data_IF_657650903584
#
_entry.id   IF_657650903584
#
_cell.length_a   1.000
_cell.length_b   1.000
_cell.length_c   1.000
_cell.angle_alpha   90.00
_cell.angle_beta   90.00
_cell.angle_gamma   90.00
#
_symmetry.space_group_name_H-M   'P 1'
#
loop_
_entity.id
_entity.type
_entity.pdbx_description
1 polymer ?
#
# COMPACT_ATOMS: atom_id res chain seq x y z
N UNK A 1 -3.85 -4.03 50.18
CA UNK A 1 -3.47 -5.78 49.34
C UNK A 1 -4.33 -5.30 48.40
N UNK A 2 -3.99 -5.01 46.46
CA UNK A 2 -4.76 -4.80 45.87
C UNK A 2 -5.16 -6.09 45.28
N UNK A 3 -6.79 -5.71 44.98
CA UNK A 3 -7.35 -6.73 44.81
C UNK A 3 -7.27 -6.60 43.20
N UNK A 4 -6.59 -8.44 42.94
CA UNK A 4 -6.52 -8.61 41.38
C UNK A 4 -8.04 -8.67 40.83
N UNK A 5 -8.65 -7.42 39.58
CA UNK A 5 -9.42 -7.87 38.71
C UNK A 5 -10.22 -9.49 38.18
N UNK A 6 -11.03 -9.75 38.31
CA UNK A 6 -11.71 -11.32 37.69
C UNK A 6 -11.16 -11.48 36.54
N UNK A 7 -11.01 -11.02 35.83
CA UNK A 7 -10.37 -10.96 34.03
C UNK A 7 -8.99 -11.07 33.93
N UNK A 8 -8.49 -10.82 35.07
CA UNK A 8 -6.84 -11.46 34.93
C UNK A 8 -6.75 -12.65 35.33
N UNK A 9 -7.55 -13.07 36.41
CA UNK A 9 -7.44 -14.49 36.62
C UNK A 9 -7.88 -15.50 35.80
N UNK A 10 -9.00 -15.36 34.31
CA UNK A 10 -8.80 -16.71 33.75
C UNK A 10 -7.81 -16.43 32.19
N UNK A 11 -6.94 -15.39 32.40
CA UNK A 11 -5.92 -15.62 31.27
C UNK A 11 -5.05 -16.44 32.02
N UNK A 12 -4.55 -16.28 33.50
CA UNK A 12 -3.68 -17.13 33.82
C UNK A 12 -3.97 -18.96 33.61
N UNK A 13 -4.98 -19.02 33.83
CA UNK A 13 -5.81 -20.68 33.31
C UNK A 13 -5.68 -21.35 32.28
N UNK A 14 -5.46 -20.06 30.70
CA UNK A 14 -5.44 -20.85 29.37
C UNK A 14 -4.03 -21.15 29.01
N UNK A 15 -2.86 -20.79 30.01
CA UNK A 15 -1.40 -20.68 29.56
C UNK A 15 -1.01 -22.25 29.46
N UNK A 16 -0.54 -22.55 28.23
CA UNK A 16 -0.07 -23.96 28.44
C UNK A 16 1.41 -24.07 29.33
N UNK A 17 1.03 -25.69 30.37
CA UNK A 17 2.41 -25.60 31.04
C UNK A 17 3.93 -25.44 30.49
N UNK A 18 4.67 -24.68 30.80
CA UNK A 18 5.81 -24.24 30.37
C UNK A 18 6.78 -25.74 30.55
N UNK A 19 6.88 -26.29 29.24
CA UNK A 19 7.86 -27.88 29.88
C UNK A 19 9.24 -26.88 30.50
N UNK A 20 9.30 -27.35 32.01
CA UNK A 20 10.80 -27.41 32.78
C UNK A 20 11.86 -28.10 31.23
N UNK A 21 12.44 -27.00 30.70
CA UNK A 21 13.62 -28.25 30.25
C UNK A 21 14.83 -28.22 31.17
N UNK A 22 14.91 -29.31 31.43
CA UNK A 22 16.04 -30.02 32.56
C UNK A 22 17.31 -29.72 31.63
N UNK A 23 18.17 -29.45 32.31
CA UNK A 23 19.86 -29.37 31.79
C UNK A 23 20.25 -30.55 31.99
N UNK A 24 20.76 -31.25 30.93
CA UNK A 24 21.62 -32.69 31.16
C UNK A 24 22.76 -32.20 30.30
N UNK A 25 23.64 -32.19 31.63
CA UNK A 25 24.88 -32.26 31.22
C UNK A 25 25.61 -32.98 29.55
N UNK A 26 26.85 -32.37 29.41
CA UNK A 26 27.24 -32.85 28.50
C UNK A 26 28.00 -34.37 28.22
N UNK A 27 28.07 -35.09 27.81
CA UNK A 27 28.44 -36.28 27.67
C UNK A 27 29.15 -36.83 25.92
N UNK A 28 30.07 -37.29 25.67
CA UNK A 28 30.88 -37.33 24.15
C UNK A 28 30.30 -38.50 23.35
N UNK A 29 30.91 -37.51 21.95
CA UNK A 29 30.99 -38.24 20.85
C UNK A 29 30.52 -39.68 20.59
N UNK A 30 29.46 -39.51 19.33
CA UNK A 30 28.85 -40.72 19.09
C UNK A 30 29.68 -41.28 17.47
N UNK A 31 31.17 -42.62 17.54
CA UNK A 31 31.47 -43.18 16.73
C UNK A 31 30.12 -44.07 15.53
N UNK A 32 30.16 -44.19 14.59
CA UNK A 32 29.26 -44.86 13.44
C UNK A 32 29.06 -46.01 13.31
N UNK A 33 27.52 -46.16 12.83
CA UNK A 33 26.70 -46.91 12.54
C UNK A 33 26.56 -48.49 12.99
N UNK A 34 25.00 -49.13 12.59
CA UNK A 34 24.57 -49.07 11.43
C UNK A 34 22.69 -49.17 11.55
N UNK A 35 22.02 -48.76 10.68
CA UNK A 35 21.02 -49.24 9.92
C UNK A 35 19.93 -50.45 10.81
N UNK A 36 18.48 -50.64 11.11
CA UNK A 36 18.03 -51.45 10.85
C UNK A 36 16.57 -51.05 10.46
N UNK A 37 16.12 -51.88 9.49
CA UNK A 37 14.71 -52.02 8.85
C UNK A 37 13.51 -52.04 9.55
N UNK A 38 12.20 -51.60 8.96
CA UNK A 38 11.06 -51.36 9.39
C UNK A 38 10.34 -52.74 9.92
N UNK A 39 9.76 -52.21 11.09
CA UNK A 39 8.26 -53.43 11.41
C UNK A 39 7.45 -52.24 12.00
N UNK A 40 5.87 -51.89 11.40
CA UNK A 40 4.75 -53.15 11.84
C UNK A 40 3.85 -52.68 13.12
N UNK A 41 2.50 -52.62 12.94
CA UNK A 41 1.42 -53.06 14.05
C UNK A 41 1.28 -51.24 14.96
N UNK A 42 0.22 -50.71 14.83
CA UNK A 42 -1.32 -51.28 14.74
C UNK A 42 -2.05 -51.06 16.61
N UNK A 43 -2.60 -49.76 16.26
CA UNK A 43 -3.76 -49.70 17.46
C UNK A 43 -4.37 -48.17 17.28
N UNK A 44 -5.55 -48.37 16.59
CA UNK A 44 -6.93 -48.53 17.38
C UNK A 44 -6.97 -47.42 18.30
N UNK A 45 -7.98 -46.36 18.69
CA UNK A 45 -8.35 -45.69 19.43
C UNK A 45 -9.46 -44.50 19.17
N UNK A 46 -10.49 -44.85 18.64
CA UNK A 46 -11.69 -44.10 18.39
C UNK A 46 -11.86 -43.24 19.77
N UNK A 47 -12.54 -41.84 20.01
CA UNK A 47 -13.24 -41.12 21.09
C UNK A 47 -14.40 -40.65 20.38
N UNK A 48 -15.44 -41.19 20.70
CA UNK A 48 -16.95 -40.14 20.52
C UNK A 48 -17.00 -38.45 20.61
N UNK A 49 -18.05 -38.06 19.96
CA UNK A 49 -17.86 -36.81 19.71
C UNK A 49 -19.06 -36.58 20.92
N UNK A 50 -18.49 -35.72 21.83
CA UNK A 50 -19.52 -35.03 22.78
C UNK A 50 -20.42 -33.91 22.49
N UNK A 51 -21.18 -33.51 22.58
CA UNK A 51 -22.20 -32.67 22.49
C UNK A 51 -21.77 -31.37 23.34
N UNK A 52 -21.82 -30.24 22.37
CA UNK A 52 -21.52 -29.05 22.80
C UNK A 52 -22.70 -28.25 22.51
N UNK A 53 -22.94 -27.90 23.73
CA UNK A 53 -24.20 -26.96 23.27
C UNK A 53 -24.53 -25.75 22.68
N UNK A 54 -25.72 -25.24 21.40
CA UNK A 54 -25.66 -24.32 21.24
C UNK A 54 -25.79 -23.01 22.16
N UNK A 55 -25.07 -21.83 22.37
CA UNK A 55 -25.65 -20.82 22.63
C UNK A 55 -25.86 -19.84 21.51
N UNK A 56 -26.60 -19.29 21.58
CA UNK A 56 -27.19 -18.67 20.93
C UNK A 56 -27.33 -16.88 21.32
N UNK A 57 -26.24 -16.27 20.93
CA UNK A 57 -26.46 -14.78 21.14
C UNK A 57 -26.09 -13.68 20.66
N UNK A 58 -26.96 -13.56 19.85
CA UNK A 58 -27.35 -12.68 18.36
C UNK A 58 -27.63 -11.35 18.95
N UNK A 59 -26.07 -10.49 19.13
CA UNK A 59 -25.58 -9.08 18.88
C UNK A 59 -25.26 -8.30 17.66
N UNK A 60 -26.13 -7.86 16.85
CA UNK A 60 -26.21 -7.15 15.60
C UNK A 60 -25.70 -6.04 16.18
N UNK A 61 -24.21 -5.61 16.41
CA UNK A 61 -23.43 -4.55 16.40
C UNK A 61 -22.77 -4.23 14.41
N UNK A 62 -24.02 -3.14 14.26
CA UNK A 62 -24.02 -2.34 13.01
C UNK A 62 -22.37 -1.39 12.62
N UNK A 63 -21.49 -2.24 12.39
CA UNK A 63 -20.05 -1.87 12.04
C UNK A 63 -20.27 -0.67 10.98
N UNK A 64 -20.32 0.42 11.42
CA UNK A 64 -20.21 2.01 10.27
C UNK A 64 -18.31 1.89 10.48
N UNK A 65 -18.15 1.34 8.83
CA UNK A 65 -16.92 1.12 8.42
C UNK A 65 -15.96 2.56 8.46
N UNK A 66 -16.06 3.12 9.52
CA UNK A 66 -15.24 4.09 9.46
C UNK A 66 -13.28 3.42 10.04
N UNK A 67 -12.97 3.39 8.64
CA UNK A 67 -11.12 2.81 9.34
C UNK A 67 -10.34 4.11 9.76
N UNK A 68 -10.64 3.65 11.25
CA UNK A 68 -9.91 4.19 12.57
C UNK A 68 -8.61 3.18 12.03
N UNK A 69 -7.63 3.24 11.79
CA UNK A 69 -6.36 3.38 11.64
C UNK A 69 -5.72 3.12 12.81
N UNK A 70 -6.17 2.32 13.83
CA UNK A 70 -5.80 1.81 15.30
C UNK A 70 -4.41 1.73 15.41
N UNK A 71 -3.90 3.22 15.88
CA UNK A 71 -2.29 3.56 15.97
C UNK A 71 -2.27 3.17 17.31
N UNK A 72 -2.53 1.35 17.38
CA UNK A 72 -2.56 0.98 18.44
C UNK A 72 -1.00 1.08 19.26
N UNK A 73 -0.93 1.54 20.21
CA UNK A 73 0.22 1.98 20.89
C UNK A 73 0.99 1.09 21.40
N UNK A 74 2.32 1.26 20.58
CA UNK A 74 3.20 0.33 20.64
C UNK A 74 4.07 0.22 21.84
N UNK A 75 3.08 -0.86 22.15
CA UNK A 75 3.69 -1.42 23.98
C UNK A 75 4.61 -2.27 23.82
N UNK A 76 5.66 -1.81 23.35
CA UNK A 76 7.44 -2.00 23.21
C UNK A 76 7.86 -1.94 24.75
N UNK A 77 7.30 -2.46 25.51
CA UNK A 77 8.23 -2.95 26.80
C UNK A 77 9.54 -2.85 26.32
N UNK A 78 10.35 -2.46 26.09
CA UNK A 78 11.93 -2.50 25.79
C UNK A 78 12.54 -2.49 26.98
N UNK A 79 12.72 -3.16 27.67
CA UNK A 79 13.20 -3.31 29.12
C UNK A 79 14.88 -3.39 28.77
N UNK A 80 14.89 -2.73 28.04
CA UNK A 80 16.47 -1.74 27.56
C UNK A 80 16.91 -0.60 29.07
N UNK A 81 17.14 -1.54 29.96
CA UNK A 81 17.66 -0.62 31.17
C UNK A 81 19.20 -0.29 30.84
N UNK A 82 18.97 0.50 29.86
CA UNK A 82 20.35 1.02 29.24
C UNK A 82 20.45 2.60 29.73
N UNK A 83 21.46 2.19 30.78
CA UNK A 83 21.82 3.34 31.35
C UNK A 83 21.79 4.81 30.59
N UNK A 84 21.27 5.72 31.23
CA UNK A 84 21.48 7.02 30.65
C UNK A 84 22.79 7.73 31.27
N UNK A 85 23.71 6.78 30.10
CA UNK A 85 24.67 8.01 29.77
C UNK A 85 24.45 8.89 28.60
N UNK A 86 24.24 10.19 29.53
CA UNK A 86 23.57 11.45 29.01
C UNK A 86 25.29 11.97 28.71
N UNK A 87 25.86 11.56 27.64
CA UNK A 87 26.72 11.92 26.87
C UNK A 87 26.36 13.20 26.87
N UNK A 88 26.54 14.42 27.50
CA UNK A 88 26.57 15.59 26.68
C UNK A 88 27.75 15.56 25.43
N UNK A 89 26.72 15.45 24.62
CA UNK A 89 27.34 16.03 22.96
C UNK A 89 28.10 17.39 23.14
N UNK A 90 29.06 17.57 23.75
CA UNK A 90 29.53 19.07 23.70
C UNK A 90 29.24 19.51 22.52
N UNK A 91 28.15 20.33 22.37
CA UNK A 91 27.75 20.94 20.91
C UNK A 91 28.72 22.15 20.21
N UNK A 92 30.39 21.85 21.06
CA UNK A 92 31.06 23.05 20.57
C UNK A 92 32.44 22.52 19.93
N UNK A 93 31.94 21.83 19.11
CA UNK A 93 32.69 20.60 18.62
C UNK A 93 32.82 20.43 16.89
N UNK A 94 32.33 21.55 16.19
CA UNK A 94 32.24 21.52 14.44
C UNK A 94 33.58 22.39 14.38
N UNK A 95 34.54 20.82 14.46
CA UNK A 95 36.26 21.34 14.15
C UNK A 95 36.22 21.81 12.60
N UNK A 96 35.52 23.02 12.09
CA UNK A 96 36.65 23.39 10.67
C UNK A 96 36.99 21.99 9.62
N UNK A 97 37.14 21.51 8.98
CA UNK A 97 38.20 20.54 8.47
C UNK A 97 39.17 21.99 7.47
N UNK A 98 40.15 21.89 8.05
CA UNK A 98 41.63 22.78 8.04
C UNK A 98 42.19 22.21 6.67
N UNK A 99 42.16 20.79 6.65
CA UNK A 99 43.26 20.42 5.57
C UNK A 99 42.53 19.40 5.14
N UNK A 100 42.99 19.06 3.41
CA UNK A 100 42.44 18.10 2.80
C UNK A 100 42.90 16.66 2.93
N UNK A 101 43.63 16.31 4.21
CA UNK A 101 44.60 14.86 4.72
C UNK A 101 43.08 14.62 5.30
N UNK A 102 42.11 15.62 6.92
CA UNK A 102 41.02 15.49 7.40
C UNK A 102 39.91 15.13 6.82
N UNK A 103 39.62 15.82 5.52
CA UNK A 103 38.86 15.43 4.64
C UNK A 103 38.53 13.81 4.28
N UNK A 104 39.69 13.95 3.84
CA UNK A 104 39.91 11.94 3.32
C UNK A 104 39.96 11.16 4.68
N UNK A 105 40.49 11.98 5.44
CA UNK A 105 40.10 11.02 7.29
C UNK A 105 38.41 10.82 7.32
N UNK A 106 37.47 11.88 7.32
CA UNK A 106 36.38 12.08 7.94
C UNK A 106 35.43 11.14 7.08
N UNK A 107 36.17 11.20 5.40
CA UNK A 107 35.20 10.21 4.20
C UNK A 107 35.49 8.99 4.53
N UNK A 108 36.82 8.48 4.68
CA UNK A 108 36.72 7.19 5.19
C UNK A 108 36.06 6.57 6.50
N UNK A 109 35.92 7.41 7.85
CA UNK A 109 35.37 6.99 8.80
C UNK A 109 34.17 6.79 8.65
N UNK A 110 33.35 8.33 7.61
CA UNK A 110 32.19 7.74 7.00
C UNK A 110 31.83 6.13 6.46
N UNK A 111 32.38 6.66 5.49
CA UNK A 111 32.00 4.50 4.62
C UNK A 111 32.39 3.84 5.48
N UNK A 112 33.80 3.68 6.24
CA UNK A 112 33.44 2.45 7.10
C UNK A 112 32.03 2.41 8.43
N UNK A 113 31.50 3.45 8.86
CA UNK A 113 30.15 3.43 9.87
C UNK A 113 29.31 3.08 8.62
N UNK A 114 28.95 2.76 7.49
CA UNK A 114 28.52 3.04 6.78
C UNK A 114 28.68 1.62 6.38
N UNK A 115 29.50 1.15 6.60
CA UNK A 115 29.82 -0.66 5.36
C UNK A 115 29.60 -1.33 6.92
N UNK A 116 29.90 -0.82 8.14
CA UNK A 116 29.34 -1.41 9.50
C UNK A 116 27.71 -1.75 9.83
N UNK A 117 27.33 -0.37 9.52
CA UNK A 117 25.53 -0.22 9.41
C UNK A 117 25.07 -1.81 8.48
N UNK A 118 25.59 -1.31 7.44
CA UNK A 118 24.96 -2.63 6.35
C UNK A 118 25.31 -4.15 6.74
N UNK A 119 26.45 -4.05 7.17
CA UNK A 119 26.75 -5.43 7.88
C UNK A 119 25.96 -6.00 8.80
N UNK A 120 25.40 -5.30 10.10
CA UNK A 120 24.80 -5.27 11.00
C UNK A 120 22.96 -5.09 10.83
N UNK A 121 23.00 -5.20 9.74
CA UNK A 121 21.75 -4.96 9.40
C UNK A 121 21.90 -6.39 8.21
N UNK A 122 22.69 -6.87 7.29
CA UNK A 122 22.57 -8.70 7.40
C UNK A 122 22.43 -9.29 8.45
N UNK A 123 22.82 -9.16 9.69
CA UNK A 123 23.62 -10.25 11.05
C UNK A 123 22.26 -10.36 11.00
N UNK A 124 21.02 -9.27 11.66
CA UNK A 124 20.05 -8.82 11.74
C UNK A 124 19.13 -9.44 10.92
N UNK A 125 19.28 -9.60 9.31
CA UNK A 125 18.23 -10.33 8.71
C UNK A 125 18.45 -11.81 8.56
N UNK A 126 19.68 -12.27 8.82
CA UNK A 126 19.92 -13.84 8.95
C UNK A 126 19.41 -14.66 10.06
N UNK A 127 19.36 -13.52 11.05
CA UNK A 127 19.43 -14.53 12.45
C UNK A 127 17.45 -14.52 12.71
N UNK A 128 16.66 -13.27 11.88
CA UNK A 128 15.57 -13.66 11.59
C UNK A 128 14.67 -15.14 11.09
N UNK A 129 14.35 -15.95 12.19
CA UNK A 129 13.74 -17.11 12.14
C UNK A 129 12.01 -17.12 11.18
N UNK A 130 11.21 -16.06 11.04
CA UNK A 130 10.20 -15.70 10.70
C UNK A 130 10.40 -15.88 9.23
N UNK A 131 9.77 -16.41 8.01
CA UNK A 131 9.84 -16.35 6.68
C UNK A 131 8.89 -14.97 6.58
N UNK A 132 9.70 -13.98 5.82
CA UNK A 132 9.15 -12.95 5.18
C UNK A 132 8.03 -12.88 4.19
N UNK A 133 8.09 -14.09 3.33
CA UNK A 133 6.73 -14.30 2.75
C UNK A 133 5.51 -15.31 3.44
N UNK A 134 4.37 -14.44 3.17
CA UNK A 134 3.54 -14.66 3.34
C UNK A 134 2.64 -16.47 2.68
N UNK A 135 2.92 -17.66 3.20
CA UNK A 135 2.95 -18.43 2.50
C UNK A 135 1.12 -19.01 2.78
N UNK A 136 0.15 -18.13 2.58
CA UNK A 136 -1.07 -17.94 2.19
C UNK A 136 -1.37 -18.33 4.05
N UNK A 137 -2.71 -18.41 4.03
CA UNK A 137 -3.92 -19.11 4.94
C UNK A 137 -3.85 -20.11 5.35
N UNK A 138 -3.06 -20.43 6.59
CA UNK A 138 -3.29 -21.75 7.53
C UNK A 138 -4.66 -22.59 6.78
N UNK A 139 -4.28 -24.12 6.56
CA UNK A 139 -5.63 -25.08 6.23
C UNK A 139 -7.06 -24.34 7.67
N UNK A 140 -6.86 -24.11 8.20
CA UNK A 140 -7.14 -23.61 9.46
C UNK A 140 -7.90 -22.27 9.25
N UNK A 141 -7.53 -21.66 9.17
CA UNK A 141 -8.39 -20.42 8.43
C UNK A 141 -9.28 -20.57 7.43
N UNK A 142 -8.45 -20.96 6.31
CA UNK A 142 -9.40 -21.90 4.91
C UNK A 142 -10.63 -22.33 5.18
N UNK A 143 -10.76 -23.68 6.16
CA UNK A 143 -11.31 -24.43 6.58
C UNK A 143 -12.88 -23.16 7.61
N UNK A 144 -12.12 -22.13 8.28
CA UNK A 144 -13.32 -21.30 9.33
C UNK A 144 -13.91 -20.38 7.88
N UNK A 145 -13.22 -19.80 7.25
CA UNK A 145 -13.43 -19.04 5.98
C UNK A 145 -14.25 -19.61 5.10
N UNK A 146 -14.46 -20.68 4.41
CA UNK A 146 -15.12 -22.03 4.23
C UNK A 146 -16.24 -22.18 4.63
N UNK A 147 -16.59 -22.23 6.08
CA UNK A 147 -17.29 -22.93 6.73
C UNK A 147 -18.35 -21.62 6.98
N UNK A 148 -17.82 -20.12 7.06
CA UNK A 148 -18.43 -18.91 7.10
C UNK A 148 -19.28 -18.64 6.18
N UNK A 149 -18.57 -18.82 4.80
CA UNK A 149 -19.17 -18.84 3.49
C UNK A 149 -20.49 -19.51 3.82
N UNK A 150 -20.28 -20.96 3.88
CA UNK A 150 -21.45 -21.86 3.95
C UNK A 150 -22.30 -20.89 5.04
N UNK A 151 -22.14 -20.70 5.88
CA UNK A 151 -23.44 -20.05 6.71
C UNK A 151 -23.85 -19.02 6.42
N UNK A 152 -23.30 -17.93 5.19
CA UNK A 152 -23.89 -16.54 5.01
C UNK A 152 -24.51 -17.29 4.08
N UNK A 153 -24.27 -18.15 3.43
CA UNK A 153 -25.04 -18.93 2.42
C UNK A 153 -26.48 -19.74 2.65
N UNK A 154 -26.31 -20.12 3.81
CA UNK A 154 -27.73 -19.88 3.93
C UNK A 154 -29.00 -19.35 4.71
N UNK A 155 -27.81 -17.98 4.96
CA UNK A 155 -29.12 -16.63 5.51
C UNK A 155 -29.87 -16.03 3.55
N UNK A 156 -30.94 -16.54 3.68
CA UNK A 156 -31.88 -15.61 2.33
C UNK A 156 -31.79 -14.42 2.06
N UNK A 157 -31.42 -13.38 3.76
CA UNK A 157 -30.91 -12.24 2.96
C UNK A 157 -29.63 -11.48 2.77
N UNK A 158 -28.84 -12.67 2.73
CA UNK A 158 -27.29 -12.54 2.34
C UNK A 158 -27.37 -12.56 0.60
N UNK A 159 -26.93 -11.52 -0.09
CA UNK A 159 -26.80 -11.86 -1.31
C UNK A 159 -25.57 -11.61 -1.81
N UNK A 160 -24.52 -12.27 -1.88
CA UNK A 160 -23.17 -12.35 -2.64
C UNK A 160 -22.51 -11.65 -4.11
N UNK A 161 -21.81 -10.80 -3.75
CA UNK A 161 -21.96 -9.73 -5.07
C UNK A 161 -20.99 -10.52 -6.31
N UNK A 162 -20.75 -12.33 -6.03
CA UNK A 162 -20.55 -12.67 -7.29
C UNK A 162 -22.12 -13.00 -7.88
N UNK A 163 -23.39 -12.94 -7.29
CA UNK A 163 -24.45 -12.75 -8.35
C UNK A 163 -24.56 -11.49 -9.09
N UNK A 164 -23.58 -9.99 -8.55
CA UNK A 164 -24.07 -9.32 -9.68
C UNK A 164 -22.82 -9.10 -10.99
N UNK A 165 -21.83 -9.86 -10.34
CA UNK A 165 -21.32 -10.04 -11.57
C UNK A 165 -20.98 -11.01 -12.37
N UNK A 166 -22.00 -11.86 -12.58
CA UNK A 166 -22.45 -13.09 -13.46
C UNK A 166 -22.35 -12.31 -14.86
N UNK A 167 -22.12 -12.16 -15.54
CA UNK A 167 -22.39 -11.83 -16.95
C UNK A 167 -23.32 -12.03 -17.23
N UNK A 168 -24.39 -10.84 -17.18
CA UNK A 168 -26.11 -10.75 -18.18
C UNK A 168 -25.54 -11.51 -19.03
N UNK A 169 -25.96 -12.80 -19.25
CA UNK A 169 -26.26 -13.62 -20.48
C UNK A 169 -27.41 -13.11 -21.31
N UNK A 170 -27.22 -12.12 -22.12
CA UNK A 170 -28.40 -11.49 -22.62
C UNK A 170 -28.96 -12.62 -23.38
N UNK A 171 -30.24 -13.41 -22.71
CA UNK A 171 -30.66 -14.35 -23.17
C UNK A 171 -31.66 -13.41 -24.49
N UNK A 172 -31.13 -14.09 -25.61
CA UNK A 172 -31.57 -13.17 -26.54
C UNK A 172 -32.63 -14.33 -27.47
N UNK A 173 -33.84 -14.61 -26.68
CA UNK A 173 -34.80 -15.45 -27.08
C UNK A 173 -35.61 -14.45 -27.43
N UNK A 174 -35.78 -13.60 -28.65
CA UNK A 174 -36.57 -12.76 -29.17
C UNK A 174 -37.04 -13.42 -30.48
N UNK A 175 -37.81 -14.15 -30.61
CA UNK A 175 -38.69 -14.93 -31.85
C UNK A 175 -37.79 -14.92 -33.08
N UNK A 176 -37.56 -16.41 -33.70
CA UNK A 176 -37.90 -16.59 -35.10
C UNK A 176 -38.48 -14.87 -35.97
N UNK A 177 -37.50 -14.75 -37.29
CA UNK A 177 -38.16 -14.69 -38.31
C UNK A 177 -36.96 -15.42 -39.28
N UNK A 178 -37.55 -16.49 -40.29
CA UNK A 178 -36.88 -17.43 -40.95
C UNK A 178 -36.93 -16.38 -41.99
N UNK A 179 -35.19 -16.26 -42.44
CA UNK A 179 -35.23 -15.81 -43.98
C UNK A 179 -33.85 -15.59 -44.33
N UNK A 180 -33.43 -16.71 -45.27
CA UNK A 180 -32.32 -16.86 -46.50
C UNK A 180 -30.41 -15.83 -46.00
N UNK A 181 -29.35 -16.95 -45.87
CA UNK A 181 -28.91 -16.54 -46.99
C UNK A 181 -28.22 -15.13 -47.28
N UNK A 182 -26.94 -14.92 -46.75
CA UNK A 182 -25.90 -15.11 -47.60
C UNK A 182 -24.23 -14.86 -46.64
N UNK A 183 -23.39 -15.69 -47.12
CA UNK A 183 -22.04 -14.94 -47.50
C UNK A 183 -21.19 -14.81 -46.07
N UNK A 184 -20.00 -15.74 -46.02
CA UNK A 184 -18.80 -15.43 -45.78
C UNK A 184 -17.78 -14.38 -45.72
N UNK A 185 -17.39 -13.05 -44.47
CA UNK A 185 -16.66 -12.31 -45.08
C UNK A 185 -16.03 -12.78 -43.80
N UNK A 186 -14.60 -12.79 -44.53
CA UNK A 186 -13.26 -13.26 -43.68
C UNK A 186 -12.94 -11.65 -43.62
N UNK A 187 -12.45 -11.83 -42.06
CA UNK A 187 -12.28 -10.59 -40.98
C UNK A 187 -10.38 -10.44 -41.28
N UNK A 188 -10.06 -10.04 -42.74
CA UNK A 188 -8.72 -9.84 -42.06
C UNK A 188 -8.28 -8.22 -41.13
N UNK A 189 -7.47 -8.92 -40.76
CA UNK A 189 -6.34 -7.35 -39.96
C UNK A 189 -6.03 -6.03 -41.40
N UNK A 190 -6.51 -5.31 -40.81
CA UNK A 190 -6.05 -4.32 -40.74
C UNK A 190 -6.17 -3.06 -40.22
N UNK A 191 -5.76 -2.96 -39.22
CA UNK A 191 -5.26 -1.34 -38.51
C UNK A 191 -4.39 -0.76 -39.43
N UNK A 192 -4.85 0.03 -40.26
CA UNK A 192 -4.23 1.45 -40.35
C UNK A 192 -5.29 2.36 -40.40
N UNK A 193 -4.66 3.29 -39.29
CA UNK A 193 -5.54 4.49 -38.62
C UNK A 193 -4.50 5.33 -38.98
N UNK A 194 -4.76 5.77 -40.22
CA UNK A 194 -4.31 7.23 -41.10
C UNK A 194 -5.59 8.35 -40.82
N UNK A 195 -5.04 9.15 -39.81
CA UNK A 195 -6.19 10.32 -39.42
C UNK A 195 -6.45 11.52 -40.18
N UNK A 196 -7.40 11.08 -41.43
CA UNK A 196 -8.30 12.30 -41.59
C UNK A 196 -8.71 13.31 -41.08
N UNK A 197 -8.16 14.37 -41.24
CA UNK A 197 -9.32 15.78 -40.77
C UNK A 197 -10.14 15.84 -41.36
N UNK A 198 -11.33 15.72 -40.88
CA UNK A 198 -12.67 16.81 -41.43
C UNK A 198 -12.77 18.55 -42.01
N UNK A 199 -12.81 18.45 -43.17
CA UNK A 199 -12.52 20.35 -43.41
C UNK A 199 -13.87 21.35 -42.68
N UNK A 200 -13.77 22.01 -41.69
CA UNK A 200 -14.44 22.96 -41.31
C UNK A 200 -15.24 23.38 -42.99
N UNK A 201 -16.57 23.25 -42.49
CA UNK A 201 -17.58 24.25 -43.68
C UNK A 201 -17.94 25.28 -42.41
N UNK A 202 -17.99 26.87 -43.33
CA UNK A 202 -18.40 27.75 -42.31
C UNK A 202 -20.10 27.71 -43.01
N UNK A 203 -20.66 27.57 -41.69
CA UNK A 203 -22.39 27.63 -42.01
C UNK A 203 -22.59 29.31 -41.52
N UNK A 204 -23.74 30.02 -42.59
CA UNK A 204 -23.79 31.38 -42.31
C UNK A 204 -24.96 31.84 -41.06
N UNK A 205 -24.30 33.09 -40.18
CA UNK A 205 -24.55 33.71 -39.51
C UNK A 205 -26.07 34.07 -39.74
N UNK A 206 -26.75 33.58 -38.84
CA UNK A 206 -28.55 34.29 -38.64
C UNK A 206 -28.20 34.79 -37.83
N UNK A 207 -28.76 36.66 -37.91
CA UNK A 207 -28.62 37.86 -36.75
C UNK A 207 -30.19 37.13 -36.11
N UNK A 208 -29.67 36.90 -34.86
CA UNK A 208 -31.04 37.10 -34.12
C UNK A 208 -30.94 37.65 -32.76
N UNK A 209 -31.95 38.11 -32.05
CA UNK A 209 -32.25 39.89 -31.48
C UNK A 209 -31.41 39.59 -29.82
N UNK A 210 -31.02 40.60 -29.12
CA UNK A 210 -30.61 40.50 -27.76
C UNK A 210 -31.91 40.02 -27.03
N UNK A 211 -31.95 38.83 -26.18
CA UNK A 211 -32.68 38.76 -25.17
C UNK A 211 -32.10 39.46 -23.85
N UNK A 212 -32.23 40.86 -23.44
CA UNK A 212 -31.64 40.95 -22.29
C UNK A 212 -32.22 39.99 -20.70
N UNK A 213 -31.10 39.12 -20.66
CA UNK A 213 -31.75 38.19 -19.25
C UNK A 213 -30.99 39.24 -18.22
N UNK A 214 -31.94 39.11 -17.29
CA UNK A 214 -31.26 40.25 -16.03
C UNK A 214 -30.21 39.48 -15.41
N UNK A 215 -28.80 39.34 -15.35
CA UNK A 215 -27.87 38.98 -14.07
C UNK A 215 -28.28 39.65 -12.92
N UNK A 216 -28.34 38.52 -11.94
CA UNK A 216 -27.99 38.63 -10.82
C UNK A 216 -27.85 37.04 -10.28
N UNK A 217 -26.59 36.50 -10.20
CA UNK A 217 -26.38 35.17 -9.37
C UNK A 217 -24.67 34.83 -9.48
N UNK A 218 -23.50 35.75 -9.61
CA UNK A 218 -22.72 35.04 -10.62
C UNK A 218 -21.26 35.78 -9.38
N UNK A 219 -21.06 36.02 -8.28
CA UNK A 219 -19.84 36.44 -7.53
C UNK A 219 -19.47 36.19 -6.36
N UNK A 220 -19.85 34.46 -5.97
CA UNK A 220 -19.50 34.21 -4.61
C UNK A 220 -18.55 33.11 -5.01
N UNK A 221 -18.18 32.54 -6.26
CA UNK A 221 -16.97 31.84 -7.01
C UNK A 221 -15.31 32.18 -6.64
N UNK A 222 -15.32 33.34 -6.75
CA UNK A 222 -14.35 34.35 -6.37
C UNK A 222 -13.49 34.44 -5.14
N UNK A 223 -14.41 33.80 -4.13
CA UNK A 223 -14.06 33.84 -2.87
C UNK A 223 -13.33 32.68 -2.18
N UNK A 224 -13.56 31.54 -2.88
CA UNK A 224 -13.74 30.44 -2.86
C UNK A 224 -12.18 29.85 -3.55
N UNK A 225 -11.89 30.20 -4.24
CA UNK A 225 -10.47 29.77 -4.87
C UNK A 225 -9.38 30.51 -4.32
N UNK A 226 -9.86 31.67 -3.63
CA UNK A 226 -8.53 32.46 -2.89
C UNK A 226 -7.98 31.69 -1.82
N UNK A 227 -8.85 31.08 -1.06
CA UNK A 227 -8.91 30.27 0.17
C UNK A 227 -8.22 28.69 -0.07
N UNK A 228 -8.78 28.29 -1.12
CA UNK A 228 -8.03 27.28 -1.59
C UNK A 228 -6.10 27.15 -1.83
N UNK A 229 -6.33 28.25 -2.74
CA UNK A 229 -4.80 28.76 -2.82
C UNK A 229 -3.96 29.16 -1.37
N UNK A 230 -4.68 29.99 -0.36
CA UNK A 230 -3.95 30.28 0.70
C UNK A 230 -3.38 28.95 1.53
N UNK A 231 -4.77 28.43 1.70
CA UNK A 231 -3.94 26.61 2.66
C UNK A 231 -3.61 26.23 2.23
N UNK A 232 -3.33 25.75 0.21
CA UNK A 232 -1.91 25.27 -0.17
C UNK A 232 -1.11 26.44 -0.15
N UNK A 233 -0.95 27.52 0.00
CA UNK A 233 0.86 27.79 0.54
C UNK A 233 1.11 27.98 2.06
N UNK A 234 0.10 28.07 3.06
CA UNK A 234 0.70 27.56 4.07
C UNK A 234 0.96 26.38 4.48
N UNK A 235 0.65 25.60 3.61
CA UNK A 235 0.88 24.20 3.74
C UNK A 235 2.31 23.43 3.14
N UNK A 236 2.86 24.44 2.19
CA UNK A 236 4.17 24.34 1.63
C UNK A 236 5.21 25.11 2.60
N UNK A 237 4.47 26.58 3.02
CA UNK A 237 5.56 27.18 3.82
C UNK A 237 5.99 25.92 5.31
N UNK A 238 5.25 25.55 5.62
CA UNK A 238 5.67 24.42 6.90
C UNK A 238 6.45 23.42 6.48
N UNK A 239 6.67 22.93 4.97
CA UNK A 239 7.14 21.77 4.82
C UNK A 239 8.93 22.60 4.28
N UNK A 240 8.61 23.58 3.89
CA UNK A 240 10.11 23.88 3.52
C UNK A 240 10.86 24.29 4.96
N UNK A 241 10.92 24.17 5.91
CA UNK A 241 11.88 25.02 6.93
C UNK A 241 12.96 24.24 7.33
N UNK A 242 12.88 22.64 7.18
CA UNK A 242 13.69 21.99 7.97
C UNK A 242 13.81 20.65 7.36
N UNK A 243 14.08 20.64 5.88
CA UNK A 243 14.29 19.28 5.16
C UNK A 243 15.66 19.97 4.40
N UNK A 244 16.69 19.32 4.39
CA UNK A 244 17.67 19.98 3.76
C UNK A 244 17.56 18.84 2.36
N UNK A 245 17.73 19.68 1.02
CA UNK A 245 17.45 19.50 -0.25
C UNK A 245 18.35 18.50 -0.62
N UNK A 246 17.39 17.74 -1.04
CA UNK A 246 18.18 16.58 -1.33
C UNK A 246 19.15 16.49 -3.09
N UNK A 247 20.26 16.03 -2.99
CA UNK A 247 21.41 15.77 -4.56
C UNK A 247 20.75 15.71 -5.47
N UNK A 248 19.49 14.83 -5.34
CA UNK A 248 18.58 14.70 -6.96
C UNK A 248 17.72 15.63 -6.60
N UNK A 249 17.25 16.53 -5.59
CA UNK A 249 15.89 17.92 -6.20
C UNK A 249 17.05 18.63 -6.71
N UNK A 250 17.76 18.72 -6.47
CA UNK A 250 19.37 19.86 -7.20
C UNK A 250 19.38 19.75 -8.67
N UNK A 251 19.53 18.32 -8.71
CA UNK A 251 19.55 17.48 -10.07
C UNK A 251 18.08 18.25 -11.04
N UNK A 252 17.16 18.01 -10.30
CA UNK A 252 15.94 18.35 -11.29
C UNK A 252 15.78 19.42 -11.04
N UNK A 253 15.87 20.41 -10.22
CA UNK A 253 15.98 21.92 -10.20
C UNK A 253 16.61 22.22 -11.63
N UNK A 254 17.66 21.69 -11.91
CA UNK A 254 18.35 22.00 -13.37
C UNK A 254 17.88 21.53 -14.46
N UNK A 255 16.83 20.78 -14.31
CA UNK A 255 16.23 20.41 -16.09
C UNK A 255 15.43 22.14 -16.56
N UNK A 256 15.73 22.28 -17.35
CA UNK A 256 15.43 23.13 -18.52
C UNK A 256 14.00 22.57 -19.06
N UNK A 257 12.87 24.07 -19.33
CA UNK A 257 11.76 23.65 -19.80
C UNK A 257 11.83 22.53 -21.13
N UNK A 258 12.85 22.67 -21.67
CA UNK A 258 13.47 21.68 -22.89
C UNK A 258 12.89 20.48 -22.54
N UNK A 259 13.23 19.81 -21.59
CA UNK A 259 12.45 18.32 -21.40
C UNK A 259 11.38 17.88 -21.41
N UNK A 260 10.45 19.02 -21.27
CA UNK A 260 8.51 18.91 -20.65
C UNK A 260 8.29 17.66 -21.98
N UNK A 261 8.60 17.59 -23.08
CA UNK A 261 8.19 16.39 -23.98
C UNK A 261 8.14 15.45 -23.45
N UNK A 262 9.97 15.48 -22.71
CA UNK A 262 10.08 13.56 -22.15
C UNK A 262 9.20 13.51 -20.95
N UNK A 263 8.77 14.43 -20.39
CA UNK A 263 8.07 14.58 -19.27
C UNK A 263 6.35 13.62 -19.31
N UNK A 264 6.28 14.61 -20.22
CA UNK A 264 4.85 14.71 -20.91
C UNK A 264 4.60 12.69 -21.17
N UNK A 265 5.67 12.50 -21.60
CA UNK A 265 5.50 11.02 -22.70
C UNK A 265 5.59 10.55 -21.20
N UNK A 266 6.71 10.31 -20.58
CA UNK A 266 6.67 9.40 -19.38
C UNK A 266 5.49 9.58 -18.24
N UNK A 267 4.86 10.75 -18.42
CA UNK A 267 3.65 10.59 -17.54
C UNK A 267 2.61 9.99 -18.05
N UNK A 268 2.47 9.84 -19.60
CA UNK A 268 1.60 9.28 -20.16
C UNK A 268 2.04 7.61 -20.07
N UNK A 269 3.25 7.65 -20.24
CA UNK A 269 3.89 5.93 -19.96
C UNK A 269 3.16 5.16 -18.92
N UNK A 270 3.17 6.53 -18.03
CA UNK A 270 3.24 5.90 -16.11
C UNK A 270 1.63 5.54 -15.96
N UNK A 271 0.72 7.06 -16.85
CA UNK A 271 -0.44 6.61 -16.56
C UNK A 271 -1.43 5.35 -17.74
N UNK A 272 -0.79 4.51 -18.57
CA UNK A 272 -0.71 3.36 -19.18
C UNK A 272 -0.40 2.29 -18.04
N UNK A 273 0.72 2.26 -17.34
CA UNK A 273 1.44 1.02 -16.67
C UNK A 273 0.31 1.27 -15.43
N UNK A 274 -0.21 2.40 -14.76
CA UNK A 274 -0.60 2.24 -13.39
C UNK A 274 -2.56 1.46 -13.71
N UNK A 275 -2.91 1.52 -14.43
CA UNK A 275 -4.02 0.44 -15.05
C UNK A 275 -3.96 -1.08 -15.53
N UNK A 276 -2.41 -1.35 -14.91
CA UNK A 276 -2.12 -2.62 -15.08
C UNK A 276 -2.48 -3.29 -13.79
N UNK A 277 -3.24 -4.42 -14.02
CA UNK A 277 -3.36 -5.19 -12.38
C UNK A 277 -2.66 -6.15 -12.25
N UNK A 278 -1.61 -6.52 -13.28
CA UNK A 278 -0.42 -7.26 -12.61
C UNK A 278 0.54 -6.66 -11.40
N UNK A 279 0.79 -5.41 -11.58
CA UNK A 279 0.91 -4.96 -10.58
C UNK A 279 0.51 -4.69 -8.95
N UNK A 280 1.82 -4.72 -8.23
CA UNK A 280 1.27 -4.81 -6.70
C UNK A 280 0.71 -3.75 -6.38
N UNK A 281 -0.23 -3.53 -5.21
CA UNK A 281 -0.76 -2.35 -5.22
C UNK A 281 0.37 -1.09 -4.69
N UNK A 282 1.07 -1.52 -4.07
CA UNK A 282 2.40 -0.54 -3.79
C UNK A 282 3.11 -0.01 -4.64
N UNK A 283 3.28 -1.02 -5.72
CA UNK A 283 3.74 -0.29 -6.80
C UNK A 283 3.06 0.87 -7.99
N UNK A 284 1.25 0.01 -7.49
CA UNK A 284 0.11 0.93 -7.97
C UNK A 284 0.11 2.22 -7.57
N UNK A 285 0.20 2.41 -5.92
CA UNK A 285 0.90 3.55 -5.57
C UNK A 285 1.63 4.14 -5.86
N UNK A 286 2.44 3.77 -5.61
CA UNK A 286 4.17 4.61 -5.87
C UNK A 286 3.88 5.11 -7.50
N UNK A 287 3.13 4.71 -8.69
CA UNK A 287 3.30 5.20 -10.02
C UNK A 287 2.07 6.24 -9.97
N UNK A 288 1.26 5.88 -8.78
CA UNK A 288 -0.11 7.29 -9.09
C UNK A 288 0.69 7.78 -8.48
N UNK A 289 1.33 8.42 -7.31
CA UNK A 289 2.08 9.71 -6.58
C UNK A 289 2.55 9.75 -7.79
N UNK A 290 3.81 9.33 -8.49
CA UNK A 290 5.15 9.87 -9.74
C UNK A 290 3.64 10.69 -10.31
N UNK A 291 2.96 9.84 -10.94
CA UNK A 291 2.18 10.96 -12.23
C UNK A 291 1.46 11.76 -11.42
N UNK A 292 0.82 11.92 -9.90
CA UNK A 292 0.63 13.49 -9.46
C UNK A 292 2.08 14.46 -9.46
N UNK A 293 3.36 13.64 -8.97
CA UNK A 293 4.12 14.83 -9.07
C UNK A 293 4.36 15.60 -10.54
N UNK A 294 4.42 14.32 -11.45
CA UNK A 294 4.16 15.00 -12.81
C UNK A 294 3.36 16.08 -13.21
N UNK A 295 2.12 15.88 -12.63
CA UNK A 295 1.01 16.57 -13.23
C UNK A 295 1.07 17.84 -12.76
N UNK A 296 1.30 18.02 -11.69
CA UNK A 296 1.55 19.45 -10.35
C UNK A 296 2.82 20.06 -11.03
N UNK A 297 4.23 19.34 -11.43
CA UNK A 297 5.23 20.06 -11.85
C UNK A 297 4.93 20.46 -13.21
N UNK A 298 4.07 20.02 -14.06
CA UNK A 298 3.75 20.37 -15.61
C UNK A 298 2.87 20.95 -15.61
N UNK A 299 2.26 21.69 -14.62
CA UNK A 299 1.24 22.71 -14.81
C UNK A 299 2.07 24.00 -15.03
N UNK A 300 1.57 24.77 -15.98
CA UNK A 300 2.18 26.20 -16.12
C UNK A 300 1.73 26.97 -15.56
N UNK A 301 0.30 26.81 -15.06
CA UNK A 301 -0.07 28.15 -14.12
C UNK A 301 0.36 28.09 -12.52
N UNK A 302 0.50 26.71 -12.04
CA UNK A 302 0.97 26.10 -10.51
C UNK A 302 2.56 26.84 -10.32
N UNK A 303 3.52 26.87 -11.55
CA UNK A 303 4.62 27.15 -11.65
C UNK A 303 5.53 26.36 -10.12
N UNK A 304 4.72 24.81 -9.82
CA UNK A 304 5.48 24.48 -8.58
C UNK A 304 7.11 23.64 -9.26
N UNK A 305 8.22 23.98 -8.11
CA UNK A 305 9.28 23.10 -8.09
C UNK A 305 9.03 21.47 -7.84
N UNK A 306 10.21 20.83 -8.29
CA UNK A 306 9.99 18.92 -8.25
C UNK A 306 9.75 19.26 -6.84
N UNK A 307 10.23 19.81 -5.56
CA UNK A 307 9.97 19.42 -4.81
C UNK A 307 8.55 19.71 -3.76
N UNK A 308 8.45 21.03 -4.25
CA UNK A 308 6.82 21.28 -4.31
C UNK A 308 5.81 20.33 -4.65
N UNK A 309 5.95 19.99 -5.33
CA UNK A 309 5.10 19.35 -6.70
C UNK A 309 5.12 17.72 -5.88
N UNK A 310 6.29 17.11 -5.49
CA UNK A 310 6.33 16.06 -4.59
C UNK A 310 5.87 15.77 -3.41
N UNK A 311 6.00 16.78 -2.63
CA UNK A 311 5.41 16.85 -1.65
C UNK A 311 3.90 17.12 -1.33
N UNK A 312 3.38 17.57 -2.05
CA UNK A 312 1.86 18.02 -2.58
C UNK A 312 1.33 16.33 -2.84
N UNK A 313 1.54 16.25 -3.97
CA UNK A 313 1.22 14.47 -4.20
C UNK A 313 1.61 13.27 -2.94
N UNK A 314 2.77 13.68 -2.31
CA UNK A 314 2.68 12.65 -1.16
C UNK A 314 1.64 12.77 0.20
N UNK A 315 1.38 14.22 0.49
CA UNK A 315 0.34 14.23 1.15
C UNK A 315 -1.36 14.17 0.75
N UNK A 316 -1.39 14.31 -0.57
CA UNK A 316 -2.59 13.50 -1.56
C UNK A 316 -3.37 12.71 -1.43
N UNK A 317 -1.86 11.62 -0.79
CA UNK A 317 -1.61 10.05 -1.18
C UNK A 317 -2.58 9.68 0.15
N UNK A 318 -2.61 10.67 1.14
CA UNK A 318 -2.81 9.89 2.88
C UNK A 318 -1.85 9.32 3.38
#
# INVERSE_FOLDING_TARGET
MPQKSKVNLQHIKNLPPSKNKELKDPTPAPTPTPIPTPGSSQEDGDPLPTAVQEVDENEEEEFEGLFIIDEGPDDLEDDSGDEDSDQQIDEDGEAEILDDQQLVDFVTVLQQAQTAAQAAEKEGMAGRKRKRHYTGNSKRSEQRHAANQRKLAEDPKHQFITKFLQPKVFSQNASETDASDSEAIMLEDNLAIEGQTPPLTPAPLDEQEPVSTEELSDNEEGLHANEAHQRLQEMLCDLTDNAPMSVSDSALDSLSWKDFPKLHWARDCLSVKNKDKTLDIVFRSRITAMVATLNFYLDVELSYTWQEASVLAAKAAG
#
